data_IF_129743081315
#
_entry.id   IF_129743081315
#
_cell.length_a   1.000
_cell.length_b   1.000
_cell.length_c   1.000
_cell.angle_alpha   90.00
_cell.angle_beta   90.00
_cell.angle_gamma   90.00
#
_symmetry.space_group_name_H-M   'P 1'
#
loop_
_entity.id
_entity.type
_entity.pdbx_description
1 polymer ?
#
# COMPACT_ATOMS: atom_id res chain seq x y z
N UNK A 1 11.40 -30.83 -63.08
CA UNK A 1 11.57 -30.22 -61.04
C UNK A 1 12.18 -28.97 -60.98
N UNK A 2 12.12 -27.82 -61.80
CA UNK A 2 12.33 -26.59 -61.35
C UNK A 2 11.01 -25.73 -61.05
N UNK A 3 9.94 -26.27 -61.11
CA UNK A 3 8.32 -25.75 -61.02
C UNK A 3 8.00 -25.63 -60.19
N UNK A 4 8.59 -26.72 -59.46
CA UNK A 4 7.54 -26.93 -58.13
C UNK A 4 8.01 -26.57 -56.42
N UNK A 5 9.58 -25.66 -56.97
CA UNK A 5 10.57 -25.26 -55.44
C UNK A 5 10.12 -23.90 -55.27
N UNK A 6 9.26 -22.85 -56.35
CA UNK A 6 8.86 -22.03 -56.24
C UNK A 6 7.85 -21.40 -55.46
N UNK A 7 7.14 -22.52 -56.09
CA UNK A 7 5.55 -22.60 -55.64
C UNK A 7 5.64 -22.65 -53.54
N UNK A 8 6.45 -23.94 -53.33
CA UNK A 8 6.36 -24.34 -51.95
C UNK A 8 6.80 -22.89 -50.89
N UNK A 9 7.88 -22.33 -51.17
CA UNK A 9 8.65 -21.30 -51.10
C UNK A 9 7.81 -20.42 -51.01
N UNK A 10 7.16 -19.57 -51.67
CA UNK A 10 5.85 -18.88 -51.47
C UNK A 10 5.21 -18.92 -50.86
N UNK A 11 4.43 -20.11 -50.19
CA UNK A 11 3.41 -20.61 -49.63
C UNK A 11 4.06 -20.36 -48.06
N UNK A 12 5.17 -21.12 -47.96
CA UNK A 12 6.27 -20.98 -46.43
C UNK A 12 6.35 -19.42 -46.25
N UNK A 13 7.09 -18.63 -47.18
CA UNK A 13 6.87 -16.99 -46.72
C UNK A 13 5.59 -16.47 -46.65
N UNK A 14 4.36 -16.54 -47.06
CA UNK A 14 3.02 -16.20 -46.53
C UNK A 14 2.80 -17.16 -45.26
N UNK A 15 2.76 -17.76 -44.69
CA UNK A 15 2.32 -18.47 -43.57
C UNK A 15 3.27 -17.98 -42.12
N UNK A 16 4.60 -17.69 -42.93
CA UNK A 16 5.77 -16.69 -41.70
C UNK A 16 5.04 -15.32 -41.54
N UNK A 17 4.43 -14.76 -41.96
CA UNK A 17 3.81 -13.35 -42.26
C UNK A 17 1.95 -13.20 -41.44
N UNK A 18 1.38 -14.14 -40.98
CA UNK A 18 0.45 -13.76 -39.71
C UNK A 18 1.53 -13.28 -38.32
N UNK A 19 2.10 -12.78 -38.33
CA UNK A 19 2.57 -11.38 -37.23
C UNK A 19 0.82 -12.08 -36.60
N UNK A 20 0.85 -12.02 -35.71
CA UNK A 20 -0.32 -12.07 -34.77
C UNK A 20 -0.26 -10.32 -34.56
N UNK A 21 -1.54 -9.58 -34.82
CA UNK A 21 -1.73 -8.58 -35.21
C UNK A 21 -1.97 -8.08 -33.99
N UNK A 22 -0.64 -7.31 -33.39
CA UNK A 22 -0.06 -6.48 -32.42
C UNK A 22 -1.80 -5.72 -31.69
N UNK A 23 -2.20 -6.36 -30.40
CA UNK A 23 -3.01 -5.55 -29.92
C UNK A 23 -2.80 -3.86 -29.27
N UNK A 24 -3.63 -3.21 -29.21
CA UNK A 24 -3.10 -2.27 -28.61
C UNK A 24 -3.11 -2.12 -26.97
N UNK A 25 -3.35 -2.98 -26.51
CA UNK A 25 -3.03 -3.33 -25.37
C UNK A 25 -1.81 -3.88 -25.29
N UNK A 26 -1.21 -4.92 -25.96
CA UNK A 26 0.25 -5.19 -26.12
C UNK A 26 1.13 -4.18 -26.50
N UNK A 27 0.53 -3.28 -27.92
CA UNK A 27 1.70 -2.20 -27.80
C UNK A 27 1.47 -1.05 -26.78
N UNK A 28 0.44 -1.09 -26.11
CA UNK A 28 0.59 -0.36 -24.84
C UNK A 28 1.48 -0.88 -23.60
N UNK A 29 1.47 -1.98 -23.20
CA UNK A 29 2.30 -2.91 -22.52
C UNK A 29 3.98 -2.75 -22.38
N UNK A 30 3.91 -2.66 -24.21
CA UNK A 30 5.54 -2.72 -24.58
C UNK A 30 5.85 -1.42 -24.76
N UNK A 31 5.44 -0.29 -24.67
CA UNK A 31 5.54 1.05 -24.78
C UNK A 31 5.86 1.74 -26.29
N UNK A 32 4.82 0.86 -26.82
CA UNK A 32 4.84 1.12 -28.31
C UNK A 32 3.86 2.35 -28.97
N UNK A 33 4.49 3.45 -28.24
CA UNK A 33 3.65 4.86 -28.83
C UNK A 33 3.20 5.05 -30.32
N UNK A 34 4.20 4.76 -31.33
CA UNK A 34 3.96 4.40 -32.46
C UNK A 34 2.68 3.46 -33.12
N UNK A 35 2.74 2.09 -32.41
CA UNK A 35 1.96 1.17 -32.88
C UNK A 35 0.32 1.27 -32.31
N UNK A 36 0.06 2.02 -30.75
CA UNK A 36 -1.19 2.64 -30.13
C UNK A 36 -1.79 3.74 -31.33
N UNK A 37 -0.85 4.31 -31.82
CA UNK A 37 -1.63 5.74 -32.61
C UNK A 37 -2.04 5.32 -33.94
N UNK A 38 -1.13 4.13 -34.68
CA UNK A 38 -1.54 3.53 -36.04
C UNK A 38 -2.85 2.97 -35.44
N UNK A 39 -2.85 1.84 -34.52
CA UNK A 39 -3.87 1.07 -34.49
C UNK A 39 -5.68 1.72 -34.51
N UNK A 40 -5.41 3.11 -33.51
CA UNK A 40 -6.72 3.75 -33.30
C UNK A 40 -6.76 4.52 -34.46
N UNK A 41 -5.61 4.99 -35.20
CA UNK A 41 -5.91 5.30 -36.71
C UNK A 41 -6.64 4.45 -37.93
N UNK A 42 -6.38 3.67 -37.77
CA UNK A 42 -7.10 2.25 -38.45
C UNK A 42 -9.02 2.07 -37.84
N UNK A 43 -8.33 1.98 -36.37
CA UNK A 43 -9.75 1.57 -35.60
C UNK A 43 -10.07 2.14 -34.29
N UNK A 44 -10.84 3.40 -34.00
CA UNK A 44 -10.90 4.08 -33.07
C UNK A 44 -11.79 3.46 -32.17
N UNK A 45 -12.32 2.30 -32.04
CA UNK A 45 -13.10 1.57 -31.42
C UNK A 45 -12.73 0.64 -30.38
N UNK A 46 -10.90 0.22 -31.18
CA UNK A 46 -10.16 -0.28 -29.68
C UNK A 46 -9.99 1.01 -28.73
N UNK A 47 -9.95 1.53 -28.33
CA UNK A 47 -9.43 2.63 -27.88
C UNK A 47 -9.76 2.01 -26.07
N UNK A 48 -10.19 1.20 -25.36
CA UNK A 48 -10.81 0.96 -24.47
C UNK A 48 -11.17 -0.71 -24.64
N UNK A 49 -10.27 -1.31 -25.49
CA UNK A 49 -10.19 -3.02 -25.57
C UNK A 49 -9.47 -3.49 -24.42
N UNK A 50 -9.86 -4.01 -24.04
CA UNK A 50 -9.39 -5.11 -23.16
C UNK A 50 -8.42 -6.32 -23.56
N UNK A 51 -7.46 -6.66 -22.76
CA UNK A 51 -7.68 -7.99 -22.37
C UNK A 51 -8.10 -8.89 -21.25
N UNK A 52 -7.61 -10.19 -22.06
CA UNK A 52 -8.04 -11.74 -20.97
C UNK A 52 -8.36 -11.21 -19.34
N UNK A 53 -7.70 -10.52 -18.52
CA UNK A 53 -7.87 -10.12 -17.33
C UNK A 53 -8.22 -8.86 -17.18
N UNK A 54 -9.25 -8.13 -17.89
CA UNK A 54 -10.01 -6.93 -18.24
C UNK A 54 -9.46 -5.61 -18.24
N UNK A 55 -8.12 -5.63 -18.29
CA UNK A 55 -6.92 -4.49 -18.39
C UNK A 55 -6.91 -3.58 -20.09
N UNK A 56 -7.09 -2.44 -19.52
CA UNK A 56 -7.06 -1.87 -20.67
C UNK A 56 -5.32 -1.29 -21.08
N UNK A 57 -5.38 -0.80 -22.97
CA UNK A 57 -4.26 0.18 -22.82
C UNK A 57 -3.80 0.88 -21.99
N UNK A 58 -4.72 1.93 -21.38
CA UNK A 58 -4.35 2.88 -20.24
C UNK A 58 -4.15 2.53 -19.10
N UNK A 59 -4.98 1.12 -18.73
CA UNK A 59 -3.97 0.42 -17.39
C UNK A 59 -2.61 -0.38 -17.65
N UNK A 60 -2.34 -0.41 -18.64
CA UNK A 60 -1.09 -1.16 -19.51
C UNK A 60 0.30 -0.22 -19.06
N UNK A 61 -0.49 1.05 -19.65
CA UNK A 61 0.55 2.33 -19.82
C UNK A 61 0.49 2.82 -18.27
N UNK A 62 -0.30 2.72 -17.46
CA UNK A 62 -0.19 3.36 -16.41
C UNK A 62 0.84 2.27 -15.29
N UNK A 63 1.10 0.80 -15.45
CA UNK A 63 1.30 -0.02 -14.69
C UNK A 63 2.53 -0.18 -14.91
N UNK A 64 3.15 0.14 -16.20
CA UNK A 64 4.37 0.03 -16.47
C UNK A 64 4.93 2.37 -16.76
N UNK A 65 4.43 2.87 -16.27
CA UNK A 65 5.04 4.39 -15.91
C UNK A 65 4.99 4.43 -17.91
N UNK A 66 4.51 3.82 -19.05
CA UNK A 66 4.45 4.91 -20.18
C UNK A 66 3.43 5.88 -19.68
N UNK A 67 4.04 7.06 -19.87
CA UNK A 67 2.76 8.34 -19.33
C UNK A 67 2.86 8.83 -20.56
N UNK A 68 3.84 8.83 -21.55
CA UNK A 68 3.63 9.59 -22.95
C UNK A 68 2.25 8.96 -23.73
N UNK A 69 2.45 7.40 -23.59
CA UNK A 69 1.15 6.67 -24.27
C UNK A 69 -0.29 7.00 -22.93
N UNK A 70 -0.06 6.65 -21.90
CA UNK A 70 -1.31 7.11 -20.76
C UNK A 70 -1.92 8.83 -21.02
N UNK A 71 -0.95 9.56 -21.45
CA UNK A 71 -1.69 10.80 -21.82
C UNK A 71 -2.21 10.88 -23.39
N UNK A 72 -1.31 10.23 -24.24
CA UNK A 72 -2.45 10.05 -25.40
C UNK A 72 -3.41 9.60 -25.79
N UNK A 73 -3.84 8.31 -25.05
CA UNK A 73 -4.86 7.59 -24.52
C UNK A 73 -5.94 8.54 -23.71
N UNK A 74 -5.72 9.14 -22.77
CA UNK A 74 -6.64 10.02 -21.84
C UNK A 74 -6.84 11.28 -22.82
N UNK A 75 -5.96 11.95 -23.87
CA UNK A 75 -6.45 12.90 -24.47
C UNK A 75 -7.53 12.63 -25.63
N UNK A 76 -7.50 11.35 -26.30
CA UNK A 76 -8.33 10.53 -26.98
C UNK A 76 -9.40 10.29 -26.29
N UNK A 77 -9.88 10.59 -25.13
CA UNK A 77 -11.15 9.92 -24.24
C UNK A 77 -11.47 8.55 -24.29
N UNK A 78 -9.97 8.12 -23.81
CA UNK A 78 -9.93 6.69 -22.79
C UNK A 78 -10.64 6.59 -21.99
N UNK A 79 -11.81 5.65 -21.67
CA UNK A 79 -12.37 5.38 -20.21
C UNK A 79 -11.47 5.66 -19.00
N UNK A 80 -11.20 6.57 -18.42
CA UNK A 80 -10.47 6.40 -16.93
C UNK A 80 -11.27 5.78 -15.74
N UNK A 81 -12.20 4.97 -16.02
CA UNK A 81 -13.20 4.47 -15.12
C UNK A 81 -13.14 3.10 -15.10
N UNK A 82 -12.60 1.91 -16.04
CA UNK A 82 -12.72 0.91 -16.38
C UNK A 82 -12.17 0.38 -15.19
N UNK A 83 -12.47 -0.80 -14.73
CA UNK A 83 -12.48 -1.73 -13.74
C UNK A 83 -10.89 -3.00 -13.94
N UNK A 84 -10.19 -3.12 -13.53
CA UNK A 84 -9.19 -4.10 -14.05
C UNK A 84 -9.26 -5.33 -13.60
N UNK A 85 -8.75 -6.29 -13.63
CA UNK A 85 -8.98 -7.94 -12.84
C UNK A 85 -8.55 -7.64 -11.53
N UNK A 86 -8.05 -6.75 -11.14
CA UNK A 86 -7.58 -6.82 -9.93
C UNK A 86 -8.63 -5.79 -8.95
N UNK A 87 -9.84 -5.33 -9.58
CA UNK A 87 -10.81 -4.50 -8.78
C UNK A 87 -10.61 -3.16 -9.33
N UNK A 88 -8.90 -2.75 -9.20
CA UNK A 88 -8.52 -1.53 -9.32
C UNK A 88 -8.81 -0.61 -10.72
N UNK A 89 -8.69 0.73 -10.56
CA UNK A 89 -8.98 1.69 -11.95
C UNK A 89 -7.43 2.58 -12.14
N UNK A 90 -6.91 2.80 -13.84
CA UNK A 90 -5.95 3.47 -13.76
C UNK A 90 -5.46 4.16 -12.96
N UNK A 91 -6.05 5.12 -12.28
CA UNK A 91 -5.48 6.13 -11.11
C UNK A 91 -4.85 5.58 -9.72
N UNK A 92 -5.08 4.38 -9.72
CA UNK A 92 -4.26 3.48 -8.43
C UNK A 92 -2.89 3.35 -9.00
N UNK A 93 -2.74 2.96 -10.61
CA UNK A 93 -1.15 2.84 -11.00
C UNK A 93 -0.74 4.27 -11.13
N UNK A 94 -1.06 5.52 -11.37
CA UNK A 94 -0.98 6.43 -11.48
C UNK A 94 -0.07 7.08 -10.47
N UNK A 95 -1.12 6.89 -9.20
CA UNK A 95 -0.45 7.70 -7.55
C UNK A 95 0.54 6.42 -6.82
N UNK A 96 0.60 5.01 -7.65
CA UNK A 96 1.57 4.57 -7.29
C UNK A 96 3.02 4.94 -7.29
N UNK A 97 2.73 5.24 -8.62
CA UNK A 97 4.25 5.82 -9.66
C UNK A 97 4.69 7.38 -9.48
N UNK A 98 3.45 7.64 -8.40
CA UNK A 98 3.93 9.27 -7.83
C UNK A 98 3.51 10.27 -9.49
N UNK A 99 2.68 10.10 -9.91
CA UNK A 99 2.85 10.45 -11.41
C UNK A 99 1.54 11.65 -11.33
N UNK A 100 1.67 12.82 -10.73
CA UNK A 100 0.98 14.26 -10.34
C UNK A 100 0.08 14.02 -11.58
N UNK A 101 0.85 14.95 -12.52
CA UNK A 101 0.01 15.53 -13.76
C UNK A 101 -1.13 14.18 -14.31
N UNK A 102 -0.40 12.80 -14.17
CA UNK A 102 -1.73 12.09 -14.83
C UNK A 102 -2.67 11.88 -13.80
N UNK A 103 -2.24 11.99 -12.25
CA UNK A 103 -3.57 11.65 -11.58
C UNK A 103 -4.27 13.07 -11.56
N UNK A 104 -3.88 13.84 -12.01
CA UNK A 104 -4.46 15.22 -12.02
C UNK A 104 -5.48 15.34 -13.04
N UNK A 105 -5.01 15.11 -14.26
CA UNK A 105 -5.16 14.74 -15.72
C UNK A 105 -6.96 13.19 -15.87
N UNK A 106 -6.25 12.67 -15.06
CA UNK A 106 -7.36 11.79 -14.94
C UNK A 106 -8.86 12.32 -13.83
N UNK A 107 -8.25 13.46 -12.96
CA UNK A 107 -9.82 13.53 -12.19
C UNK A 107 -10.20 14.62 -13.16
N UNK A 108 -9.61 15.09 -13.93
CA UNK A 108 -9.95 16.28 -14.76
C UNK A 108 -10.76 15.81 -15.83
N UNK A 109 -10.58 14.42 -16.23
CA UNK A 109 -11.55 13.77 -17.55
C UNK A 109 -12.87 12.91 -16.71
N UNK A 110 -13.40 13.14 -14.75
CA UNK A 110 -13.45 12.31 -14.56
C UNK A 110 -13.53 10.96 -14.09
N UNK A 111 -11.90 10.91 -13.24
CA UNK A 111 -12.10 9.70 -12.96
C UNK A 111 -12.58 9.55 -11.43
N UNK A 112 -13.46 8.15 -11.21
CA UNK A 112 -13.99 7.84 -10.00
C UNK A 112 -13.39 7.61 -8.45
N UNK A 113 -13.48 8.48 -7.99
CA UNK A 113 -12.58 8.36 -6.43
C UNK A 113 -12.94 6.90 -5.80
N UNK A 114 -12.40 6.67 -4.88
CA UNK A 114 -13.13 5.87 -4.04
C UNK A 114 -13.61 3.97 -4.07
N UNK A 115 -12.53 3.52 -5.83
CA UNK A 115 -12.89 2.60 -5.81
C UNK A 115 -12.14 1.64 -5.41
N UNK A 116 -13.11 0.65 -4.32
CA UNK A 116 -12.17 -0.50 -4.15
C UNK A 116 -11.78 -1.17 -4.64
N UNK A 117 -10.34 -1.61 -5.01
CA UNK A 117 -9.64 -3.00 -5.36
C UNK A 117 -9.93 -4.43 -4.46
N UNK A 118 -9.16 -5.18 -4.98
CA UNK A 118 -9.79 -6.80 -4.42
C UNK A 118 -9.31 -6.78 -2.71
N UNK A 119 -8.29 -5.72 -2.72
CA UNK A 119 -7.74 -5.50 -0.72
C UNK A 119 -8.55 -4.81 -0.24
N UNK A 120 -9.49 -3.89 -0.85
CA UNK A 120 -10.38 -3.14 -0.27
C UNK A 120 -9.35 -1.49 -0.14
N UNK A 121 -8.52 -1.60 -0.63
CA UNK A 121 -7.79 -0.38 -0.67
C UNK A 121 -8.62 0.74 -2.20
N UNK A 122 -8.57 2.25 -1.90
CA UNK A 122 -8.59 3.05 -2.83
C UNK A 122 -7.06 4.15 -3.01
N UNK A 123 -7.24 4.97 -4.15
CA UNK A 123 -6.20 5.55 -4.52
C UNK A 123 -5.78 6.41 -3.98
N UNK A 124 -6.57 6.71 -2.48
CA UNK A 124 -5.74 7.38 -0.89
C UNK A 124 -4.59 6.31 -0.34
N UNK A 125 -5.56 5.29 -0.20
CA UNK A 125 -4.91 4.53 0.32
C UNK A 125 -3.17 4.03 -0.18
N UNK A 126 -3.34 4.29 -1.39
CA UNK A 126 -2.12 3.90 -2.13
C UNK A 126 -0.79 5.07 -2.18
N UNK A 127 -1.69 6.18 -2.42
CA UNK A 127 -0.85 7.66 -1.95
C UNK A 127 -0.27 7.91 -0.80
N UNK A 128 -1.17 7.26 0.11
CA UNK A 128 -0.89 7.65 1.63
C UNK A 128 0.46 6.35 2.04
N UNK A 129 0.53 5.38 1.45
CA UNK A 129 1.72 4.33 1.06
C UNK A 129 2.69 4.58 0.62
N UNK A 130 2.75 5.69 -0.20
CA UNK A 130 3.64 6.09 -0.74
C UNK A 130 4.28 7.44 -0.09
N UNK A 131 3.51 8.38 0.70
CA UNK A 131 3.74 8.56 1.56
C UNK A 131 4.13 10.28 0.73
N UNK A 132 3.34 10.39 -0.76
CA UNK A 132 3.40 11.30 -1.41
C UNK A 132 2.38 12.28 -0.71
N UNK A 133 2.66 13.58 -0.16
CA UNK A 133 1.92 14.32 0.84
C UNK A 133 0.68 15.58 -0.21
N UNK A 134 1.40 15.49 -1.43
CA UNK A 134 1.07 16.41 -2.52
C UNK A 134 0.06 15.58 -3.68
N UNK A 135 -0.30 14.50 -3.30
CA UNK A 135 -1.15 13.79 -4.09
C UNK A 135 -2.35 13.34 -2.89
N UNK A 136 -1.72 13.29 -1.92
CA UNK A 136 -3.06 12.96 -1.09
C UNK A 136 -3.56 13.90 -0.71
N UNK A 137 -2.92 15.25 -0.10
CA UNK A 137 -3.48 16.62 -0.55
C UNK A 137 -4.75 16.85 -1.29
N UNK A 138 -4.20 17.10 -3.11
CA UNK A 138 -5.24 16.92 -3.75
C UNK A 138 -6.04 15.42 -4.14
N UNK A 139 -5.80 14.71 -3.31
CA UNK A 139 -6.68 13.61 -3.59
C UNK A 139 -8.29 13.75 -2.28
N UNK A 140 -7.91 14.54 -1.77
CA UNK A 140 -8.61 14.88 -0.37
C UNK A 140 -9.62 16.22 -0.69
N UNK A 141 -8.52 16.98 -1.41
CA UNK A 141 -9.54 17.91 -2.32
C UNK A 141 -10.88 17.89 -3.10
N UNK A 142 -10.51 16.57 -3.67
CA UNK A 142 -11.14 16.43 -4.94
C UNK A 142 -12.23 15.23 -4.45
N UNK A 143 -12.75 14.88 -3.19
CA UNK A 143 -13.63 13.96 -2.79
C UNK A 143 -12.70 12.78 -2.59
N UNK A 144 -11.59 12.07 -2.07
CA UNK A 144 -11.47 10.95 -1.62
C UNK A 144 -11.85 11.16 -0.24
N UNK A 145 -12.89 10.00 0.10
CA UNK A 145 -12.97 9.16 1.47
C UNK A 145 -12.04 8.74 2.49
N UNK A 146 -11.25 9.33 3.38
CA UNK A 146 -10.58 8.81 4.45
C UNK A 146 -10.76 7.90 5.42
N UNK A 147 -12.16 7.93 5.26
CA UNK A 147 -12.80 7.19 6.34
C UNK A 147 -13.24 5.47 5.50
N UNK A 148 -13.05 5.32 4.45
CA UNK A 148 -13.26 4.38 3.97
C UNK A 148 -12.09 3.38 4.03
N UNK A 149 -12.56 1.54 4.91
CA UNK A 149 -11.99 0.53 5.43
C UNK A 149 -11.47 -0.41 3.80
N UNK A 150 -10.10 -0.62 3.78
CA UNK A 150 -9.57 -1.97 3.55
C UNK A 150 -10.57 -3.36 3.90
N UNK A 151 -9.76 -4.73 3.54
CA UNK A 151 -10.61 -5.68 3.74
C UNK A 151 -10.17 -5.97 5.34
N UNK A 152 -8.91 -5.41 5.50
CA UNK A 152 -8.14 -5.33 7.54
C UNK A 152 -8.84 -4.54 8.39
N UNK A 153 -10.12 -3.74 7.89
CA UNK A 153 -10.69 -2.55 8.49
C UNK A 153 -9.16 -1.36 8.62
N UNK A 154 -8.67 -1.34 8.00
CA UNK A 154 -7.90 -0.21 7.93
C UNK A 154 -8.01 1.28 6.92
N UNK A 155 -8.11 2.37 7.72
CA UNK A 155 -8.51 3.89 7.09
C UNK A 155 -7.17 4.23 6.88
N UNK A 156 -7.69 5.50 6.03
CA UNK A 156 -6.30 6.21 5.70
C UNK A 156 -5.13 6.49 6.76
N UNK A 157 -6.02 6.85 8.10
CA UNK A 157 -4.67 7.27 9.16
C UNK A 157 -4.02 5.83 9.52
N UNK A 158 -4.71 4.43 9.76
CA UNK A 158 -4.09 3.58 10.13
C UNK A 158 -2.71 3.15 8.89
N UNK A 159 -3.30 3.51 7.86
CA UNK A 159 -1.57 3.46 6.33
C UNK A 159 -0.97 4.33 6.88
N UNK A 160 -1.07 5.22 7.30
CA UNK A 160 0.11 6.68 7.33
C UNK A 160 0.37 6.05 9.00
N UNK A 161 -0.28 5.86 9.75
CA UNK A 161 0.72 5.39 10.89
C UNK A 161 1.47 4.22 10.50
N UNK A 162 0.92 3.06 9.74
CA UNK A 162 1.79 2.35 9.41
C UNK A 162 2.82 2.33 8.50
N UNK A 163 2.80 3.10 7.63
CA UNK A 163 4.10 4.12 6.47
C UNK A 163 4.95 4.55 7.58
N UNK A 164 4.76 4.96 8.60
CA UNK A 164 5.54 6.24 9.08
C UNK A 164 5.75 7.54 8.68
N UNK A 165 4.90 7.80 7.27
CA UNK A 165 5.13 8.92 6.97
C UNK A 165 4.47 10.43 7.52
N UNK A 166 5.42 10.77 8.53
CA UNK A 166 5.11 11.96 9.22
C UNK A 166 4.70 12.69 8.82
N UNK A 167 4.98 13.81 7.17
CA UNK A 167 4.34 14.92 7.07
C UNK A 167 2.78 14.24 6.38
N UNK A 168 2.77 13.44 5.79
CA UNK A 168 1.34 12.86 5.66
C UNK A 168 0.01 12.50 7.01
N UNK A 169 0.70 12.26 7.89
CA UNK A 169 -0.20 11.81 9.72
C UNK A 169 -0.25 13.54 10.09
N UNK A 170 0.64 14.31 9.61
CA UNK A 170 0.72 15.55 10.08
C UNK A 170 -0.70 16.44 9.09
N UNK A 171 -0.76 16.00 7.97
CA UNK A 171 -1.77 16.66 7.26
C UNK A 171 -3.30 16.03 7.64
N UNK A 172 -3.10 14.63 7.30
CA UNK A 172 -4.06 14.03 7.82
C UNK A 172 -5.01 14.74 9.41
N UNK A 173 -4.26 14.85 10.22
CA UNK A 173 -4.62 15.76 12.00
C UNK A 173 -4.94 16.70 11.09
N UNK A 174 -3.94 17.76 10.38
CA UNK A 174 -4.35 18.84 10.53
C UNK A 174 -6.06 18.92 9.53
N UNK A 175 -6.34 17.96 8.71
CA UNK A 175 -7.61 18.01 8.16
C UNK A 175 -9.10 17.51 8.64
N UNK A 176 -8.36 16.95 10.33
CA UNK A 176 -9.59 16.98 11.28
C UNK A 176 -9.78 15.02 11.14
N UNK A 177 -8.95 14.39 10.30
CA UNK A 177 -9.51 13.12 10.08
C UNK A 177 -8.88 11.97 11.46
N UNK A 178 -10.09 11.30 11.92
CA UNK A 178 -10.50 10.70 12.88
C UNK A 178 -9.13 9.64 13.66
N UNK A 179 -8.44 9.68 14.78
CA UNK A 179 -7.70 8.50 14.91
C UNK A 179 -8.81 7.40 15.62
N UNK A 180 -9.69 7.74 16.26
CA UNK A 180 -10.32 7.00 17.03
C UNK A 180 -11.36 6.18 16.12
N UNK A 181 -10.85 5.03 15.68
CA UNK A 181 -11.22 3.96 14.29
C UNK A 181 -10.15 2.79 14.60
N UNK A 182 -11.02 1.82 15.40
CA UNK A 182 -10.30 0.78 14.61
C UNK A 182 -10.57 -0.26 14.30
N UNK A 183 -9.39 -0.81 13.64
CA UNK A 183 -9.67 -2.07 12.45
C UNK A 183 -9.86 -3.35 13.05
N UNK A 184 -10.30 -4.05 12.38
CA UNK A 184 -10.53 -5.74 12.67
C UNK A 184 -10.18 -6.57 13.68
N UNK A 185 -8.92 -5.82 14.28
CA UNK A 185 -8.16 -6.42 15.57
C UNK A 185 -8.49 -5.98 16.60
N UNK A 186 -9.17 -4.36 16.37
CA UNK A 186 -9.52 -3.93 17.82
C UNK A 186 -8.02 -2.47 17.94
N UNK A 187 -7.41 -2.65 16.66
CA UNK A 187 -6.29 -1.75 16.64
C UNK A 187 -6.39 -0.11 16.51
N UNK A 188 -6.09 0.85 16.95
CA UNK A 188 -6.08 2.10 16.64
C UNK A 188 -4.77 2.19 16.10
N UNK A 189 -5.07 3.50 14.73
CA UNK A 189 -3.55 3.81 14.09
C UNK A 189 -2.78 3.95 14.51
N UNK A 190 -2.60 4.63 15.59
CA UNK A 190 -1.20 4.98 16.70
C UNK A 190 -0.58 3.99 17.06
N UNK A 191 -1.46 2.15 16.99
CA UNK A 191 -0.73 1.07 17.22
C UNK A 191 0.05 0.44 16.09
N UNK A 192 -0.01 1.07 15.33
CA UNK A 192 0.48 0.15 13.52
C UNK A 192 2.09 1.11 13.23
N UNK A 193 1.96 2.39 14.02
CA UNK A 193 3.80 3.06 14.50
C UNK A 193 4.99 2.27 14.00
N UNK A 194 5.49 2.13 12.88
CA UNK A 194 6.95 1.60 12.72
C UNK A 194 8.03 2.38 12.76
N UNK A 195 7.72 4.05 12.59
CA UNK A 195 8.73 4.28 12.26
C UNK A 195 9.45 4.63 13.66
N UNK A 196 10.96 4.09 14.19
CA UNK A 196 11.88 4.29 15.53
C UNK A 196 11.18 6.34 16.12
N UNK A 197 10.55 6.37 16.65
CA UNK A 197 10.32 7.52 17.28
C UNK A 197 11.30 7.50 18.17
N UNK A 198 11.93 9.05 18.18
CA UNK A 198 12.91 9.29 19.34
C UNK A 198 12.54 8.49 20.65
N UNK A 199 13.39 7.52 21.40
CA UNK A 199 12.89 6.94 22.53
C UNK A 199 12.24 8.18 23.37
N UNK A 200 11.45 7.85 24.07
CA UNK A 200 11.18 9.04 25.56
C UNK A 200 12.15 8.53 26.29
N UNK A 201 12.70 9.40 27.05
CA UNK A 201 13.70 9.01 27.98
C UNK A 201 12.67 8.94 29.12
N UNK A 202 12.95 7.41 30.02
CA UNK A 202 12.39 7.31 31.04
C UNK A 202 13.33 7.02 31.92
N UNK A 203 13.21 7.54 33.50
CA UNK A 203 14.10 7.38 34.80
C UNK A 203 14.47 5.77 34.60
N UNK A 204 15.34 5.68 35.04
CA UNK A 204 15.87 4.02 35.77
C UNK A 204 14.28 3.83 36.56
N UNK A 205 13.93 4.63 37.42
CA UNK A 205 12.99 3.74 38.10
C UNK A 205 11.80 3.50 37.40
N UNK A 206 11.19 4.18 36.64
CA UNK A 206 10.07 4.03 35.49
C UNK A 206 10.53 2.94 34.44
N UNK A 207 11.76 2.91 34.44
CA UNK A 207 12.20 1.49 33.37
C UNK A 207 12.26 0.12 34.31
N UNK A 208 12.14 0.20 35.74
CA UNK A 208 12.39 -1.19 36.50
C UNK A 208 10.35 -1.54 36.63
N UNK A 209 9.61 -0.88 36.41
CA UNK A 209 8.33 -1.12 36.63
C UNK A 209 7.73 -2.01 35.62
N UNK A 210 8.73 -2.43 34.12
CA UNK A 210 8.67 -2.85 33.17
C UNK A 210 9.62 -4.63 33.36
N UNK A 211 9.99 -4.63 34.77
CA UNK A 211 11.25 -5.61 34.20
C UNK A 211 10.05 -6.68 34.86
N UNK A 212 10.14 -8.21 34.40
CA UNK A 212 9.82 -9.28 34.96
C UNK A 212 9.44 -10.38 33.90
N UNK A 213 9.03 -11.63 34.31
CA UNK A 213 8.61 -12.79 33.09
C UNK A 213 7.04 -12.32 32.77
N UNK A 214 6.80 -12.65 31.72
CA UNK A 214 5.79 -12.25 31.06
C UNK A 214 5.23 -13.86 30.43
N UNK A 215 3.55 -14.20 30.67
CA UNK A 215 3.43 -15.89 30.10
C UNK A 215 2.15 -15.61 29.61
N UNK A 216 1.86 -16.82 29.04
CA UNK A 216 0.70 -17.07 27.95
C UNK A 216 0.71 -18.49 28.29
N UNK A 217 -0.73 -18.23 29.53
CA UNK A 217 -0.97 -19.43 30.25
C UNK A 217 0.51 -19.71 30.92
N UNK A 218 1.08 -21.13 30.81
CA UNK A 218 2.12 -21.33 31.93
C UNK A 218 3.27 -21.20 31.16
N UNK A 219 3.31 -21.06 29.79
CA UNK A 219 4.75 -20.68 29.02
C UNK A 219 4.98 -19.40 28.80
N UNK A 220 6.48 -19.54 29.66
CA UNK A 220 7.34 -18.01 29.54
C UNK A 220 7.20 -17.75 28.10
N UNK A 221 6.61 -16.25 27.63
CA UNK A 221 6.91 -15.76 26.29
C UNK A 221 8.20 -14.97 26.35
N UNK A 222 8.51 -13.96 27.53
CA UNK A 222 9.51 -13.28 27.30
C UNK A 222 9.62 -12.74 28.57
N UNK A 223 10.97 -12.40 28.88
CA UNK A 223 12.13 -11.81 30.03
C UNK A 223 11.96 -10.61 29.59
N UNK A 224 11.95 -9.59 30.45
CA UNK A 224 12.16 -8.34 30.54
C UNK A 224 13.56 -8.30 31.63
N UNK A 225 14.55 -7.64 31.39
CA UNK A 225 15.63 -6.72 32.28
C UNK A 225 16.36 -5.73 32.00
N UNK A 226 16.98 -4.71 32.64
CA UNK A 226 17.46 -3.43 32.42
C UNK A 226 19.27 -4.17 32.40
N UNK A 227 19.62 -3.34 31.57
CA UNK A 227 21.10 -3.41 31.11
C UNK A 227 21.67 -2.12 31.49
N UNK A 228 21.89 -1.27 32.25
CA UNK A 228 22.33 -0.02 32.30
C UNK A 228 21.05 0.79 32.35
N UNK A 229 20.73 1.23 31.02
CA UNK A 229 19.78 2.58 31.00
C UNK A 229 18.69 2.09 29.98
N UNK A 230 18.95 0.52 29.31
CA UNK A 230 18.23 -0.04 28.27
C UNK A 230 17.25 -1.06 29.14
N UNK A 231 16.03 -1.13 28.55
CA UNK A 231 15.53 -2.33 28.49
C UNK A 231 15.97 -3.65 27.55
N UNK A 232 16.26 -4.84 28.15
CA UNK A 232 16.50 -5.96 27.04
C UNK A 232 15.12 -7.13 26.97
N UNK A 233 15.24 -8.13 26.02
CA UNK A 233 14.48 -8.77 26.33
C UNK A 233 14.98 -10.31 26.03
N UNK A 234 14.03 -11.30 26.26
CA UNK A 234 14.66 -12.76 25.12
C UNK A 234 13.48 -12.98 24.99
N UNK A 235 12.86 -13.25 23.87
CA UNK A 235 11.92 -14.64 23.54
C UNK A 235 12.76 -15.30 22.78
N UNK A 236 13.41 -15.04 21.41
CA UNK A 236 13.70 -15.98 20.13
C UNK A 236 15.44 -15.47 20.27
N UNK A 237 15.90 -14.65 20.80
CA UNK A 237 17.42 -14.31 20.83
C UNK A 237 17.46 -12.92 21.88
N UNK A 238 18.57 -12.22 22.18
CA UNK A 238 18.66 -11.12 22.96
C UNK A 238 18.32 -9.67 21.72
N UNK A 239 17.70 -8.81 22.26
CA UNK A 239 16.64 -8.05 21.85
C UNK A 239 16.62 -7.09 22.56
N UNK A 240 16.97 -5.48 22.42
CA UNK A 240 16.41 -4.53 22.92
C UNK A 240 15.00 -3.41 22.59
N UNK A 241 14.26 -3.09 23.48
CA UNK A 241 12.81 -2.48 23.25
C UNK A 241 13.27 -1.13 23.65
N UNK A 242 12.64 -0.31 23.05
CA UNK A 242 12.47 1.20 23.52
C UNK A 242 10.93 1.85 23.97
N UNK A 243 11.30 2.67 25.42
CA UNK A 243 9.92 3.23 25.28
C UNK A 243 9.51 4.29 23.72
N UNK A 244 8.25 4.50 23.30
CA UNK A 244 7.79 5.20 22.67
C UNK A 244 6.98 6.53 23.14
N UNK A 245 6.06 5.62 24.11
CA UNK A 245 5.22 6.19 25.06
C UNK A 245 5.37 5.55 26.97
N UNK A 246 5.01 5.90 27.99
CA UNK A 246 4.91 4.88 28.66
C UNK A 246 3.60 3.83 28.70
N UNK A 247 4.45 2.64 28.58
CA UNK A 247 3.87 1.58 28.98
C UNK A 247 3.18 1.35 27.16
N UNK A 248 3.79 1.80 25.96
CA UNK A 248 3.91 1.82 24.55
C UNK A 248 5.99 1.82 24.39
N UNK A 249 6.35 0.18 23.83
CA UNK A 249 7.47 -0.27 23.70
C UNK A 249 7.56 -0.92 21.95
N UNK A 250 8.67 -0.77 21.58
CA UNK A 250 8.63 -1.22 20.16
C UNK A 250 10.45 -1.65 19.82
N UNK A 251 10.65 -2.99 19.62
CA UNK A 251 11.72 -3.90 19.47
C UNK A 251 12.67 -3.17 18.60
N UNK A 252 13.97 -3.53 18.41
CA UNK A 252 15.16 -2.48 18.01
C UNK A 252 15.06 -3.68 16.73
N UNK A 253 15.23 -4.62 16.43
CA UNK A 253 15.14 -5.95 15.15
C UNK A 253 14.13 -6.44 14.36
N UNK A 254 12.62 -5.97 15.17
CA UNK A 254 11.80 -6.80 14.47
C UNK A 254 10.56 -5.27 14.84
N UNK A 255 9.84 -5.79 13.68
CA UNK A 255 8.06 -4.89 13.68
C UNK A 255 7.33 -5.40 14.66
N UNK A 256 7.83 -5.49 15.89
CA UNK A 256 7.06 -5.69 17.08
C UNK A 256 6.30 -5.01 18.03
N UNK A 257 5.53 -4.68 18.42
CA UNK A 257 5.09 -3.25 19.77
C UNK A 257 4.91 -4.21 20.65
N UNK A 258 5.40 -3.74 21.79
CA UNK A 258 4.55 -3.98 23.47
C UNK A 258 3.86 -2.98 24.41
N UNK A 259 3.13 -3.27 24.40
CA UNK A 259 1.78 -2.54 25.29
C UNK A 259 1.56 -2.88 26.32
N UNK A 260 1.79 -1.97 27.76
CA UNK A 260 1.35 -2.36 28.89
C UNK A 260 0.33 -2.27 29.02
N UNK A 261 -0.69 -2.90 29.92
CA UNK A 261 -1.83 -2.66 30.69
C UNK A 261 -1.63 -2.30 32.17
N UNK A 262 -2.53 -1.42 33.11
CA UNK A 262 -2.11 -1.02 34.49
C UNK A 262 -3.64 -1.30 34.49
N UNK A 263 -3.63 -1.98 36.32
CA UNK A 263 -4.78 -2.16 37.11
C UNK A 263 -5.00 -0.86 37.53
N UNK A 264 -6.32 -0.41 38.64
CA UNK A 264 -6.74 0.48 39.17
C UNK A 264 -5.68 1.14 40.42
N UNK A 265 -4.84 0.49 40.37
CA UNK A 265 -3.71 0.47 41.34
C UNK A 265 -2.46 1.28 40.72
N UNK A 266 -2.59 1.21 38.99
CA UNK A 266 -1.85 1.90 38.60
C UNK A 266 -0.07 0.47 38.55
N UNK A 267 -0.39 -0.88 38.49
CA UNK A 267 0.86 -1.66 38.67
C UNK A 267 0.43 -2.52 37.27
N UNK A 268 1.56 -2.77 36.50
CA UNK A 268 1.56 -3.49 35.36
C UNK A 268 0.58 -4.86 35.59
N UNK A 269 -0.72 -5.27 35.12
CA UNK A 269 -1.29 -6.33 34.66
C UNK A 269 -1.06 -7.25 33.83
N UNK A 270 -0.59 -6.15 32.70
CA UNK A 270 -0.67 -7.78 31.41
C UNK A 270 -0.01 -6.38 30.25
N UNK A 271 0.71 -7.20 29.49
CA UNK A 271 1.29 -6.82 28.41
C UNK A 271 0.66 -7.53 26.77
N UNK A 272 0.23 -7.16 25.91
CA UNK A 272 -0.40 -7.11 24.50
C UNK A 272 1.16 -6.79 23.40
N UNK A 273 1.82 -8.42 23.11
CA UNK A 273 2.60 -8.07 21.97
C UNK A 273 1.66 -8.24 20.82
N UNK A 274 2.21 -7.74 19.90
CA UNK A 274 1.29 -7.58 18.82
C UNK A 274 2.93 -7.72 17.55
N UNK A 275 2.19 -8.40 16.71
CA UNK A 275 3.08 -8.77 15.38
C UNK A 275 2.56 -8.36 14.22
N UNK A 276 2.30 -8.46 13.06
CA UNK A 276 2.01 -7.67 12.02
C UNK A 276 1.21 -7.95 11.47
N UNK A 277 0.38 -9.70 12.10
CA UNK A 277 -0.52 -10.40 11.54
C UNK A 277 -1.39 -11.04 12.92
N UNK A 278 -0.56 -11.17 14.20
CA UNK A 278 -1.10 -11.54 15.35
C UNK A 278 -0.86 -10.75 16.42
N UNK A 279 -1.90 -11.01 17.57
CA UNK A 279 -1.61 -10.00 18.34
C UNK A 279 -1.60 -11.76 19.97
N UNK A 280 -0.76 -11.10 21.29
CA UNK A 280 -1.07 -12.20 22.17
C UNK A 280 -1.24 -11.13 23.42
N UNK A 281 -2.06 -11.35 24.23
CA UNK A 281 -2.03 -10.86 25.70
C UNK A 281 -1.10 -12.03 26.66
N UNK A 282 -0.20 -11.29 27.33
CA UNK A 282 0.87 -11.74 27.84
C UNK A 282 0.26 -11.35 29.84
N UNK A 283 0.73 -11.83 30.52
CA UNK A 283 0.55 -11.39 31.79
C UNK A 283 1.24 -11.77 32.60
N UNK A 284 1.85 -10.56 33.23
CA UNK A 284 3.27 -10.92 33.96
C UNK A 284 2.42 -12.06 35.55
N UNK A 285 3.07 -12.66 36.24
CA UNK A 285 3.42 -13.51 37.06
C UNK A 285 4.35 -13.23 38.09
#
# INVERSE_FOLDING_TARGET
MKRVIFFGMLVILLISSVALAETIVEAAKNGDLPAVKSILAQDPSKLNATDEDHYTALHWACMRAHWDIARYLIERGADVNVVGGDGGTQINWAVHHDNVEIVKLMIEKGAKLNIRNQWGMTELHTAIWRGNVHVVDYLLDHGSDPSIKTNEGWTAMHYAYRSGHDKVIKLLKNRGISLDVQDNQGRYPQHLYFKKPNPVQLSTGELDEYLGKYYIGDYLMLEIWREGDRLKIMEFGPDEIYPVARDFFYFKQAPWTLIFSRDENGRIHHAQLSFIRRSYTIVRK
#
